data_IF_823221416279
#
_entry.id   IF_823221416279
#
_cell.length_a   1.000
_cell.length_b   1.000
_cell.length_c   1.000
_cell.angle_alpha   90.00
_cell.angle_beta   90.00
_cell.angle_gamma   90.00
#
_symmetry.space_group_name_H-M   'P 1'
#
loop_
_entity.id
_entity.type
_entity.pdbx_description
1 polymer ?
#
# COMPACT_ATOMS: atom_id res chain seq x y z
N UNK A 1 -10.51 -4.18 -28.71
CA UNK A 1 -10.00 -5.08 -27.96
C UNK A 1 -10.29 -4.54 -26.58
N UNK A 2 -11.05 -5.58 -26.05
CA UNK A 2 -11.25 -5.54 -24.24
C UNK A 2 -10.64 -6.15 -23.53
N UNK A 3 -9.38 -5.38 -22.75
CA UNK A 3 -8.51 -5.55 -21.68
C UNK A 3 -9.31 -6.33 -20.33
N UNK A 4 -9.79 -7.28 -20.19
CA UNK A 4 -10.63 -7.55 -19.20
C UNK A 4 -9.47 -7.14 -18.05
N UNK A 5 -9.78 -6.26 -16.78
CA UNK A 5 -9.54 -5.87 -15.52
C UNK A 5 -9.78 -7.26 -14.51
N UNK A 6 -8.66 -8.30 -14.37
CA UNK A 6 -8.57 -9.37 -13.54
C UNK A 6 -9.07 -8.52 -12.09
N UNK A 7 -9.94 -8.07 -11.77
CA UNK A 7 -10.20 -7.87 -10.22
C UNK A 7 -9.68 -9.00 -9.52
N UNK A 8 -9.00 -9.34 -8.99
CA UNK A 8 -9.17 -10.67 -7.63
C UNK A 8 -9.98 -10.36 -6.55
N UNK A 9 -11.24 -10.62 -6.57
CA UNK A 9 -12.21 -10.63 -5.71
C UNK A 9 -11.39 -12.06 -4.37
N UNK A 10 -10.70 -11.47 -3.91
CA UNK A 10 -10.12 -12.02 -2.45
C UNK A 10 -10.69 -11.74 -1.02
N UNK A 11 -12.23 -11.23 -0.70
CA UNK A 11 -12.65 -11.12 0.85
C UNK A 11 -13.41 -12.28 0.62
N UNK A 12 -12.64 -13.19 1.93
CA UNK A 12 -13.13 -14.89 2.84
C UNK A 12 -12.54 -14.37 4.06
N UNK A 13 -12.29 -13.26 4.76
CA UNK A 13 -12.15 -13.43 6.20
C UNK A 13 -13.90 -13.96 6.78
N UNK A 14 -13.59 -15.55 6.92
CA UNK A 14 -14.20 -16.15 7.69
C UNK A 14 -13.30 -16.39 8.93
N UNK A 15 -13.70 -16.45 10.00
CA UNK A 15 -13.07 -17.09 11.12
C UNK A 15 -12.60 -15.90 12.92
N UNK A 16 -13.70 -15.76 13.43
CA UNK A 16 -13.31 -15.42 15.37
C UNK A 16 -12.53 -15.96 15.23
N UNK A 17 -11.55 -15.47 15.84
CA UNK A 17 -10.52 -15.92 17.03
C UNK A 17 -9.39 -15.13 17.44
N UNK A 18 -9.70 -14.37 18.78
CA UNK A 18 -8.45 -14.58 19.44
C UNK A 18 -6.87 -13.53 18.89
N UNK A 19 -7.34 -12.31 18.69
CA UNK A 19 -6.17 -11.60 18.67
C UNK A 19 -6.03 -11.49 20.36
N UNK A 20 -4.72 -12.02 20.76
CA UNK A 20 -3.98 -10.97 21.78
C UNK A 20 -3.09 -10.18 21.61
N UNK A 21 -3.49 -9.10 22.17
CA UNK A 21 -2.56 -7.75 22.47
C UNK A 21 -1.30 -8.35 22.54
N UNK A 22 -0.41 -7.98 20.88
CA UNK A 22 0.91 -8.13 20.80
C UNK A 22 1.70 -6.66 21.15
N UNK A 23 1.34 -6.05 22.35
CA UNK A 23 2.35 -4.90 22.14
C UNK A 23 4.09 -5.37 21.81
N UNK A 24 3.59 -4.33 20.81
CA UNK A 24 5.20 -4.55 20.18
C UNK A 24 6.06 -3.47 21.19
N UNK A 25 7.35 -3.91 21.55
CA UNK A 25 8.38 -3.62 22.20
C UNK A 25 9.00 -2.60 20.84
N UNK A 26 9.60 -1.35 21.11
CA UNK A 26 10.14 -0.38 20.64
C UNK A 26 11.24 -0.73 19.97
N UNK A 27 11.23 -1.48 18.71
CA UNK A 27 12.33 -1.92 18.21
C UNK A 27 13.73 -1.31 18.34
N UNK A 28 14.88 -1.48 18.65
CA UNK A 28 16.43 -1.44 19.05
C UNK A 28 16.90 -0.47 17.67
N UNK A 29 17.96 0.44 17.28
CA UNK A 29 18.35 1.13 16.75
C UNK A 29 19.33 0.24 16.30
N UNK A 30 18.77 -1.05 15.10
CA UNK A 30 19.61 -1.73 14.62
C UNK A 30 18.43 -2.21 13.55
N UNK A 31 17.77 -1.68 13.17
CA UNK A 31 16.56 -2.44 12.13
C UNK A 31 17.63 -2.40 10.42
N UNK A 32 17.26 -3.70 10.43
CA UNK A 32 17.87 -4.20 8.96
C UNK A 32 17.19 -3.05 8.00
N UNK A 33 17.84 -2.49 7.51
CA UNK A 33 16.68 -1.48 6.26
C UNK A 33 16.39 -2.28 4.90
N UNK A 34 16.42 -3.33 5.05
CA UNK A 34 15.90 -4.31 4.00
C UNK A 34 14.54 -5.00 4.72
N UNK A 35 13.52 -4.31 4.08
CA UNK A 35 12.47 -5.12 4.45
C UNK A 35 11.45 -5.45 3.36
N UNK A 36 11.33 -5.65 2.59
CA UNK A 36 10.75 -5.92 1.21
C UNK A 36 11.20 -7.18 0.72
N UNK A 37 12.87 -7.38 0.87
CA UNK A 37 12.86 -9.07 0.64
C UNK A 37 12.66 -9.87 1.57
N UNK A 38 13.08 -9.57 2.76
CA UNK A 38 12.71 -10.03 3.99
C UNK A 38 10.83 -10.67 4.19
N UNK A 39 10.34 -9.65 3.75
CA UNK A 39 8.74 -10.02 3.75
C UNK A 39 8.54 -11.01 2.91
N UNK A 40 9.30 -11.13 1.42
CA UNK A 40 8.74 -11.88 0.65
C UNK A 40 8.85 -13.13 0.71
N UNK A 41 10.57 -13.38 1.65
CA UNK A 41 10.68 -14.78 2.11
C UNK A 41 9.78 -15.32 3.40
N UNK A 42 9.96 -14.08 3.79
CA UNK A 42 8.49 -14.56 5.21
C UNK A 42 7.17 -14.94 4.89
N UNK A 43 6.38 -14.14 3.66
CA UNK A 43 5.37 -14.51 3.54
C UNK A 43 5.34 -16.05 2.09
N UNK A 44 6.59 -16.74 1.54
CA UNK A 44 6.78 -17.31 1.27
C UNK A 44 6.23 -19.11 2.38
N UNK A 45 7.39 -18.63 2.90
CA UNK A 45 7.71 -19.42 4.81
C UNK A 45 6.05 -19.67 5.58
N UNK A 46 5.40 -18.44 5.08
CA UNK A 46 4.20 -18.51 5.57
C UNK A 46 3.27 -19.36 4.91
N UNK A 47 3.62 -19.73 3.56
CA UNK A 47 3.16 -20.66 2.42
C UNK A 47 1.40 -19.57 1.54
N UNK A 48 1.72 -18.37 1.83
CA UNK A 48 0.96 -17.26 1.02
C UNK A 48 1.05 -17.26 -0.35
N UNK A 49 2.43 -18.21 -0.88
CA UNK A 49 2.44 -17.95 -2.07
C UNK A 49 3.94 -18.93 -2.07
N UNK A 50 4.20 -19.74 -3.44
CA UNK A 50 5.41 -20.41 -3.69
C UNK A 50 6.89 -20.03 -3.86
N UNK A 51 7.68 -20.07 -3.77
CA UNK A 51 8.45 -19.80 -5.17
C UNK A 51 9.17 -20.71 -5.33
N UNK A 52 9.76 -20.74 -6.58
CA UNK A 52 10.88 -21.95 -7.09
C UNK A 52 12.24 -21.89 -6.32
N UNK A 53 12.87 -22.32 -6.50
CA UNK A 53 14.24 -22.33 -6.12
C UNK A 53 15.42 -21.53 -6.67
N UNK A 54 15.01 -20.70 -7.92
CA UNK A 54 15.54 -19.70 -8.48
C UNK A 54 15.22 -18.44 -7.77
N UNK A 55 13.85 -18.24 -7.49
CA UNK A 55 13.25 -16.99 -7.41
C UNK A 55 14.53 -16.70 -5.55
N UNK A 56 13.80 -18.03 -4.70
CA UNK A 56 14.40 -18.09 -3.14
C UNK A 56 15.76 -18.03 -3.44
N UNK A 57 16.87 -18.43 -4.38
CA UNK A 57 18.11 -17.60 -4.18
C UNK A 57 18.63 -16.54 -4.73
N UNK A 58 17.60 -16.20 -5.73
CA UNK A 58 17.42 -14.53 -6.54
C UNK A 58 17.24 -13.77 -5.07
N UNK A 59 16.22 -14.12 -4.45
CA UNK A 59 16.38 -13.52 -3.31
C UNK A 59 16.83 -13.03 -2.24
N UNK A 60 17.71 -13.71 -1.96
CA UNK A 60 18.72 -13.83 -0.99
C UNK A 60 19.91 -13.33 -1.76
N UNK A 61 20.25 -13.66 -2.94
CA UNK A 61 21.64 -12.92 -3.47
C UNK A 61 21.15 -11.67 -3.72
N UNK A 62 19.93 -10.87 -3.95
CA UNK A 62 19.54 -9.33 -3.67
C UNK A 62 19.37 -9.04 -2.17
N UNK A 63 19.16 -9.24 -1.36
CA UNK A 63 19.71 -9.30 0.08
C UNK A 63 20.92 -9.26 0.65
N UNK A 64 21.79 -9.92 0.23
CA UNK A 64 23.32 -9.69 0.54
C UNK A 64 23.77 -8.42 -0.20
N UNK A 65 23.47 -8.44 -1.43
CA UNK A 65 23.93 -7.02 -2.42
C UNK A 65 23.36 -5.88 -1.68
N UNK A 66 22.02 -5.76 -1.17
CA UNK A 66 21.78 -4.69 -1.44
C UNK A 66 22.48 -3.72 0.20
N UNK A 67 22.78 -4.87 1.34
CA UNK A 67 23.31 -4.71 2.50
C UNK A 67 24.93 -4.12 2.24
N UNK A 68 25.29 -5.20 1.09
CA UNK A 68 26.56 -4.73 1.07
C UNK A 68 26.84 -3.25 0.32
N UNK A 69 25.62 -2.83 -0.86
CA UNK A 69 25.36 -1.43 -0.91
C UNK A 69 25.69 -0.41 -0.04
N UNK A 70 24.37 -0.90 1.16
CA UNK A 70 23.85 0.17 1.68
C UNK A 70 24.87 0.73 2.96
N UNK A 71 26.04 -0.53 2.96
CA UNK A 71 27.52 -0.32 4.16
C UNK A 71 28.05 0.57 3.18
N UNK A 72 28.22 0.62 1.66
CA UNK A 72 29.24 1.51 0.94
C UNK A 72 29.09 2.69 0.92
N UNK A 73 27.40 2.84 0.86
CA UNK A 73 26.99 3.98 0.37
C UNK A 73 25.12 4.29 1.07
N UNK A 74 25.26 4.48 2.73
CA UNK A 74 24.13 4.59 3.20
C UNK A 74 22.82 5.28 2.99
N UNK A 75 23.52 6.46 1.86
CA UNK A 75 22.11 6.82 1.51
C UNK A 75 21.54 6.40 -0.11
N UNK A 76 22.13 5.43 -0.34
CA UNK A 76 21.62 4.54 -1.86
C UNK A 76 20.03 4.32 -1.60
N UNK A 77 19.52 4.92 -2.73
CA UNK A 77 18.04 4.58 -2.44
C UNK A 77 17.63 2.94 -2.46
N UNK A 78 17.52 2.51 -1.65
CA UNK A 78 17.06 0.89 -1.45
C UNK A 78 15.52 0.87 -1.56
N UNK A 79 14.62 1.90 -1.76
CA UNK A 79 13.61 1.37 -2.37
C UNK A 79 13.04 1.22 -3.39
N UNK A 80 13.94 2.11 -4.23
CA UNK A 80 13.75 2.16 -5.35
C UNK A 80 14.64 0.41 -6.17
N UNK A 81 15.43 0.34 -5.61
CA UNK A 81 16.20 -1.27 -6.02
C UNK A 81 14.97 -2.19 -5.35
N UNK A 82 15.02 -2.36 -4.18
CA UNK A 82 14.11 -3.54 -3.98
C UNK A 82 12.65 -3.53 -4.57
N UNK A 83 12.23 -2.76 -5.19
CA UNK A 83 11.17 -2.52 -6.13
C UNK A 83 11.43 -3.29 -7.33
N UNK A 84 12.68 -2.54 -8.05
CA UNK A 84 12.40 -2.91 -9.14
C UNK A 84 13.30 -4.50 -9.54
N UNK A 85 14.16 -5.03 -8.29
CA UNK A 85 14.34 -6.27 -8.30
C UNK A 85 13.15 -7.33 -7.69
N UNK A 86 12.26 -7.30 -7.02
CA UNK A 86 11.29 -7.67 -6.29
C UNK A 86 10.31 -8.02 -7.56
N UNK A 87 9.75 -7.10 -8.89
CA UNK A 87 9.13 -7.28 -9.87
C UNK A 87 10.12 -8.03 -11.06
N UNK A 88 11.05 -8.59 -11.10
CA UNK A 88 11.97 -9.27 -11.56
C UNK A 88 11.76 -10.44 -11.08
N UNK A 89 12.00 -10.55 -9.72
CA UNK A 89 12.32 -12.55 -9.19
C UNK A 89 10.77 -12.64 -9.14
N UNK A 90 9.40 -12.06 -8.65
CA UNK A 90 8.65 -12.63 -8.42
C UNK A 90 7.63 -12.48 -9.60
N UNK A 91 7.04 -13.56 -10.10
CA UNK A 91 5.91 -13.13 -10.88
C UNK A 91 4.76 -12.68 -10.66
N UNK A 92 3.69 -12.22 -11.84
CA UNK A 92 2.58 -11.00 -11.53
C UNK A 92 1.66 -11.64 -10.36
N UNK A 93 1.17 -12.70 -10.58
CA UNK A 93 0.38 -13.08 -9.18
C UNK A 93 0.90 -12.77 -7.81
N UNK A 94 2.60 -13.65 -7.50
CA UNK A 94 3.43 -13.53 -6.52
C UNK A 94 3.40 -11.91 -6.12
N UNK A 95 4.06 -11.28 -6.64
CA UNK A 95 4.06 -10.32 -6.80
C UNK A 95 2.89 -9.09 -5.89
N UNK A 96 1.75 -9.34 -6.57
CA UNK A 96 0.53 -8.54 -6.71
C UNK A 96 0.50 -9.16 -5.14
N UNK A 97 0.26 -10.87 -4.18
CA UNK A 97 0.19 -11.10 -3.02
C UNK A 97 1.24 -10.36 -2.37
N UNK A 98 2.11 -9.94 -2.30
CA UNK A 98 3.32 -8.99 -1.60
C UNK A 98 2.96 -8.13 -1.28
N UNK A 99 2.55 -7.16 -2.80
CA UNK A 99 1.88 -5.67 -2.36
C UNK A 99 0.72 -5.55 -1.69
N UNK A 100 -0.03 -6.55 -1.32
CA UNK A 100 -1.46 -6.98 -0.61
C UNK A 100 -0.86 -6.68 0.94
N UNK A 101 -0.11 -7.66 0.94
CA UNK A 101 0.29 -7.23 2.37
C UNK A 101 0.95 -6.71 2.89
N UNK A 102 1.94 -5.68 2.04
CA UNK A 102 2.95 -4.58 2.23
C UNK A 102 2.18 -3.42 2.70
N UNK A 103 1.13 -3.71 1.77
CA UNK A 103 0.52 -2.24 1.52
C UNK A 103 -0.99 -2.32 2.92
N UNK A 104 -1.02 -3.43 3.01
CA UNK A 104 -2.80 -3.55 4.00
C UNK A 104 -2.44 -2.64 5.16
N UNK A 105 -2.44 -2.61 5.66
CA UNK A 105 -1.78 -2.20 7.03
C UNK A 105 -1.86 -0.13 6.73
N UNK A 106 -1.14 0.22 5.68
CA UNK A 106 -1.26 1.65 5.66
C UNK A 106 -2.64 2.13 4.71
N UNK A 107 -3.38 1.49 4.12
CA UNK A 107 -4.27 1.08 3.21
C UNK A 107 -5.67 1.23 4.28
N UNK A 108 -5.55 0.52 5.33
CA UNK A 108 -6.41 0.39 6.66
C UNK A 108 -6.42 1.25 7.08
N UNK A 109 -5.21 2.64 7.35
CA UNK A 109 -4.90 3.21 8.49
C UNK A 109 -5.46 4.93 8.19
N UNK A 110 -5.76 4.57 6.24
CA UNK A 110 -5.95 5.92 5.83
C UNK A 110 -7.58 5.76 5.83
N UNK A 111 -7.89 4.57 5.42
CA UNK A 111 -9.51 3.91 5.71
C UNK A 111 -9.98 4.44 7.06
N UNK A 112 -9.42 4.53 8.10
CA UNK A 112 -9.69 4.28 9.34
C UNK A 112 -9.77 6.21 9.54
N UNK A 113 -8.71 7.33 9.24
CA UNK A 113 -8.81 8.51 9.24
C UNK A 113 -10.39 8.98 8.19
N UNK A 114 -9.97 8.92 7.52
CA UNK A 114 -10.89 9.12 6.61
C UNK A 114 -12.64 8.52 6.92
N UNK A 115 -12.96 8.01 7.47
CA UNK A 115 -13.73 7.59 8.50
C UNK A 115 -14.14 8.60 9.63
N UNK A 116 -12.80 8.74 10.28
CA UNK A 116 -12.79 9.87 11.20
C UNK A 116 -13.03 11.52 10.81
N UNK A 117 -12.76 11.78 9.82
CA UNK A 117 -13.00 13.14 9.00
C UNK A 117 -14.91 13.18 8.93
N UNK A 118 -15.41 12.37 8.27
CA UNK A 118 -16.63 12.07 7.80
C UNK A 118 -17.30 11.86 9.26
N UNK A 119 -17.11 11.59 10.41
CA UNK A 119 -17.51 11.16 12.18
C UNK A 119 -17.51 12.98 12.50
N UNK A 120 -16.12 13.11 12.82
CA UNK A 120 -16.04 14.22 13.37
C UNK A 120 -17.03 16.00 12.55
N UNK A 121 -17.18 15.13 11.38
CA UNK A 121 -18.04 16.52 10.44
C UNK A 121 -19.68 15.90 10.70
N UNK A 122 -20.09 14.70 11.37
CA UNK A 122 -21.77 14.14 11.10
C UNK A 122 -22.12 13.88 10.44
N UNK A 123 -21.03 13.63 9.11
CA UNK A 123 -21.12 12.89 7.88
C UNK A 123 -21.61 11.46 7.55
N UNK A 124 -22.10 10.40 8.39
CA UNK A 124 -22.06 9.30 8.94
C UNK A 124 -23.38 8.88 8.84
N UNK A 125 -24.49 9.66 8.29
CA UNK A 125 -26.05 9.09 8.40
C UNK A 125 -26.08 8.55 6.99
N UNK A 126 -26.90 7.03 7.48
CA UNK A 126 -26.67 5.95 6.61
C UNK A 126 -25.69 4.84 6.01
N UNK A 127 -24.59 5.43 6.53
CA UNK A 127 -23.18 4.57 6.33
C UNK A 127 -22.82 3.88 7.42
N UNK A 128 -22.73 2.48 7.03
CA UNK A 128 -22.10 1.22 7.93
C UNK A 128 -20.83 1.42 7.92
N UNK A 129 -20.63 1.61 9.34
CA UNK A 129 -18.63 2.43 9.31
C UNK A 129 -17.55 0.89 8.72
N UNK A 130 -18.23 -0.43 9.05
CA UNK A 130 -17.32 -1.15 8.95
C UNK A 130 -17.45 -1.68 7.13
N UNK A 131 -18.56 -1.69 6.43
CA UNK A 131 -18.66 -1.38 5.28
C UNK A 131 -17.97 0.40 4.26
N UNK A 132 -18.26 1.26 4.92
CA UNK A 132 -17.25 2.19 4.64
C UNK A 132 -15.45 2.41 4.70
N UNK A 133 -14.99 1.33 5.94
CA UNK A 133 -13.66 1.01 6.04
C UNK A 133 -13.20 0.28 5.17
N UNK A 134 -14.01 -0.95 4.94
CA UNK A 134 -13.92 -1.64 4.43
C UNK A 134 -13.85 -1.55 2.50
N UNK A 135 -14.36 -0.74 1.77
CA UNK A 135 -14.42 -0.66 0.48
C UNK A 135 -13.45 0.71 0.55
N UNK A 136 -13.07 1.92 1.29
CA UNK A 136 -12.06 2.42 1.00
C UNK A 136 -10.99 1.73 1.01
N UNK A 137 -10.64 1.08 1.91
CA UNK A 137 -9.19 -0.37 2.33
C UNK A 137 -8.77 -0.71 1.08
N UNK A 138 -9.75 -1.43 0.29
CA UNK A 138 -9.55 -2.01 -1.31
C UNK A 138 -9.32 -1.11 -2.26
N UNK A 139 -9.86 -0.11 -2.39
CA UNK A 139 -9.41 1.05 -3.13
C UNK A 139 -8.52 1.33 -3.12
N UNK A 140 -7.93 2.08 -1.81
CA UNK A 140 -6.53 2.45 -1.50
C UNK A 140 -5.87 1.73 -2.03
N UNK A 141 -6.07 0.39 -1.08
CA UNK A 141 -4.47 -0.78 -1.30
C UNK A 141 -4.57 -0.89 -2.76
N UNK A 142 -5.38 -0.81 -4.08
CA UNK A 142 -5.55 -0.90 -5.15
C UNK A 142 -4.57 0.03 -5.95
N UNK A 143 -4.57 1.47 -5.22
CA UNK A 143 -3.70 2.30 -5.64
C UNK A 143 -2.12 2.47 -5.34
N UNK A 144 -2.26 1.98 -3.69
CA UNK A 144 -0.62 1.69 -3.47
C UNK A 144 0.25 0.68 -4.52
N UNK A 145 -0.98 -0.45 -4.38
CA UNK A 145 -0.35 -1.66 -5.86
C UNK A 145 0.10 -1.05 -6.87
N UNK A 146 -0.79 0.30 -7.73
CA UNK A 146 -0.68 0.66 -8.71
C UNK A 146 0.94 1.77 -8.49
N UNK A 147 1.25 2.68 -7.00
CA UNK A 147 2.10 3.33 -7.06
C UNK A 147 3.23 2.54 -7.25
N UNK A 148 3.18 1.68 -6.27
CA UNK A 148 4.69 0.31 -6.27
C UNK A 148 5.35 0.20 -7.60
N UNK A 149 4.43 -0.23 -8.44
CA UNK A 149 4.33 -0.55 -9.57
C UNK A 149 5.09 0.54 -10.52
N UNK A 150 4.38 1.34 -10.80
CA UNK A 150 4.58 2.37 -11.92
C UNK A 150 4.44 4.11 -11.78
N UNK A 151 4.95 4.24 -10.47
CA UNK A 151 5.06 5.28 -9.87
C UNK A 151 6.15 6.31 -10.61
N UNK A 152 7.67 5.76 -10.01
CA UNK A 152 8.65 6.09 -10.66
C UNK A 152 9.30 5.59 -11.87
N UNK A 153 9.08 4.19 -12.42
CA UNK A 153 9.80 3.56 -13.60
C UNK A 153 8.86 4.26 -14.48
N UNK A 154 7.40 4.64 -15.17
CA UNK A 154 6.16 4.37 -15.64
C UNK A 154 5.21 5.57 -14.77
N UNK A 155 5.62 6.96 -15.16
CA UNK A 155 4.54 8.11 -14.33
C UNK A 155 3.58 8.15 -15.14
N UNK A 156 3.67 7.98 -16.32
CA UNK A 156 2.44 8.56 -17.23
C UNK A 156 1.55 7.57 -16.80
N UNK A 157 2.02 6.04 -17.02
CA UNK A 157 0.92 5.35 -16.58
C UNK A 157 0.57 4.74 -15.38
N UNK A 158 1.34 5.29 -14.50
CA UNK A 158 0.84 5.56 -13.00
C UNK A 158 -0.78 6.52 -12.84
N UNK A 159 0.00 7.43 -13.67
CA UNK A 159 -1.40 8.61 -13.55
C UNK A 159 -2.39 8.10 -14.52
N UNK A 160 -2.20 7.28 -15.44
CA UNK A 160 -4.01 6.90 -16.49
C UNK A 160 -4.59 5.92 -15.44
N UNK A 161 -3.92 5.02 -15.04
CA UNK A 161 -4.40 3.89 -14.32
C UNK A 161 -4.76 4.58 -12.94
N UNK A 162 -4.05 5.50 -12.13
CA UNK A 162 -4.42 5.63 -11.10
C UNK A 162 -5.71 6.96 -10.95
N UNK A 163 -6.34 7.58 -12.56
CA UNK A 163 -7.15 8.05 -12.96
C UNK A 163 -8.54 7.41 -12.86
N UNK A 164 -8.04 6.24 -13.59
CA UNK A 164 -9.19 5.56 -14.24
C UNK A 164 -9.83 4.40 -13.23
N UNK A 165 -8.95 4.25 -12.07
CA UNK A 165 -9.20 4.00 -10.90
C UNK A 165 -9.98 4.62 -9.59
N UNK A 166 -9.70 6.00 -10.27
CA UNK A 166 -10.56 7.10 -8.90
C UNK A 166 -11.47 7.24 -9.98
N UNK A 167 -11.79 7.27 -11.28
CA UNK A 167 -13.01 7.42 -11.44
C UNK A 167 -13.95 6.42 -11.64
N UNK A 168 -13.63 4.79 -11.76
CA UNK A 168 -14.34 4.08 -11.70
C UNK A 168 -14.67 3.50 -10.39
N UNK A 169 -14.13 3.37 -9.16
CA UNK A 169 -14.36 2.13 -8.21
C UNK A 169 -13.74 3.11 -7.28
N UNK A 170 -13.42 4.35 -6.92
CA UNK A 170 -13.16 5.65 -5.76
C UNK A 170 -14.90 5.23 -5.03
N UNK A 171 -14.61 4.98 -3.49
CA UNK A 171 -16.24 5.01 -2.82
C UNK A 171 -16.42 6.51 -2.46
N UNK A 172 -17.67 6.43 -2.91
CA UNK A 172 -18.54 7.76 -2.87
C UNK A 172 -18.24 8.55 -0.90
N UNK A 173 -17.86 7.67 -0.47
CA UNK A 173 -17.45 8.18 1.24
C UNK A 173 -16.48 8.94 1.05
N UNK A 174 -15.39 8.56 0.44
CA UNK A 174 -13.83 8.79 0.10
C UNK A 174 -13.57 10.21 -1.03
N UNK A 175 -14.76 10.16 -1.72
CA UNK A 175 -14.71 11.37 -2.90
C UNK A 175 -15.18 11.93 -1.67
N UNK A 176 -16.25 12.08 -1.05
CA UNK A 176 -16.65 13.07 -0.40
C UNK A 176 -15.57 13.78 1.26
N UNK A 177 -14.78 12.91 1.22
CA UNK A 177 -13.28 12.89 2.44
C UNK A 177 -12.60 13.80 1.19
N UNK A 178 -12.41 13.34 0.14
CA UNK A 178 -11.15 14.06 -0.15
C UNK A 178 -11.59 15.73 -0.41
N UNK A 179 -13.12 16.09 -1.03
CA UNK A 179 -13.93 17.18 -1.19
C UNK A 179 -13.53 18.20 0.23
N UNK A 180 -13.73 17.73 1.33
CA UNK A 180 -13.80 18.27 2.05
C UNK A 180 -12.11 18.85 2.50
N UNK A 181 -11.16 18.11 2.31
CA UNK A 181 -9.87 18.13 2.16
C UNK A 181 -9.21 19.30 1.36
N UNK A 182 -10.20 19.07 0.23
CA UNK A 182 -9.58 20.07 -0.69
C UNK A 182 -10.39 21.53 -0.67
N UNK A 183 -11.38 21.63 0.32
CA UNK A 183 -12.13 23.49 0.62
C UNK A 183 -11.09 23.63 1.61
N UNK A 184 -10.62 22.96 2.89
CA UNK A 184 -9.80 23.19 3.35
C UNK A 184 -8.37 23.91 3.47
N UNK A 185 -7.99 22.98 2.19
CA UNK A 185 -6.42 23.09 1.63
C UNK A 185 -6.36 24.90 1.02
N UNK A 186 -7.79 24.83 0.24
CA UNK A 186 -8.18 26.29 -0.35
C UNK A 186 -7.96 27.43 0.53
N UNK A 187 -8.64 27.04 1.33
CA UNK A 187 -9.20 28.06 2.72
C UNK A 187 -7.74 28.34 3.43
N UNK A 188 -7.19 27.24 3.70
CA UNK A 188 -5.73 27.73 4.22
C UNK A 188 -4.90 28.48 3.42
N UNK A 189 -4.90 28.32 2.11
CA UNK A 189 -4.19 28.83 1.60
C UNK A 189 -4.47 30.36 1.39
N UNK A 190 -5.91 30.77 1.18
CA UNK A 190 -6.15 32.11 1.00
C UNK A 190 -5.89 32.77 2.43
N UNK A 191 -6.38 32.09 3.68
CA UNK A 191 -5.76 32.96 4.85
C UNK A 191 -3.94 33.29 4.97
N UNK A 192 -3.23 32.41 4.60
CA UNK A 192 -1.72 32.61 4.28
C UNK A 192 -1.64 33.53 3.59
N UNK A 193 -2.33 34.39 2.40
CA UNK A 193 -2.22 35.31 1.65
C UNK A 193 -2.50 36.58 2.03
N UNK A 194 -3.09 36.86 2.80
CA UNK A 194 -3.89 37.72 3.16
C UNK A 194 -2.89 38.59 4.38
N UNK A 195 -1.53 38.09 4.85
CA UNK A 195 -0.66 38.59 5.61
C UNK A 195 0.51 39.20 4.69
N UNK A 196 0.70 40.35 4.01
CA UNK A 196 1.91 41.16 3.70
C UNK A 196 0.85 42.18 3.24
#
# INVERSE_FOLDING_TARGET
MKKSFFIAALVLIGGCCCFGCLAQEPPAKNKSRITNYHLALYLAAQKKYELTQEQNDALYVQLYQLDSILNKNPNYDHWKHERTHLQKILNEKQYDIFLGYKNISYALSDAQKAWKILKDRNLTEGYDSTEVVGTITDYRLERLKLFDRYAYDDRTKYDELAGELYRNFCPNALRLVNQIIDVEEKEKSYQGNISK
#
